data_IF_520543497286
#
_entry.id   IF_520543497286
#
_cell.length_a   1.000
_cell.length_b   1.000
_cell.length_c   1.000
_cell.angle_alpha   90.00
_cell.angle_beta   90.00
_cell.angle_gamma   90.00
#
_symmetry.space_group_name_H-M   'P 1'
#
loop_
_entity.id
_entity.type
_entity.pdbx_description
1 polymer ?
#
# COMPACT_ATOMS: atom_id res chain seq x y z
N UNK A 1 -18.52 -1.31 8.00
CA UNK A 1 -17.34 -2.03 7.40
C UNK A 1 -16.56 -0.72 8.25
N UNK A 2 -15.54 -0.77 9.10
CA UNK A 2 -14.39 0.39 9.64
C UNK A 2 -13.65 0.71 7.96
N UNK A 3 -13.99 1.60 7.64
CA UNK A 3 -12.92 1.68 6.80
C UNK A 3 -11.53 1.65 6.66
N UNK A 4 -11.16 0.80 5.51
CA UNK A 4 -9.34 0.36 6.11
C UNK A 4 -9.06 2.11 5.43
N UNK A 5 -7.82 2.37 5.73
CA UNK A 5 -6.68 3.66 5.72
C UNK A 5 -5.09 2.99 5.66
N UNK A 6 -4.07 3.28 4.53
CA UNK A 6 -3.06 2.90 3.89
C UNK A 6 -2.37 4.22 4.20
N UNK A 7 -1.51 4.81 5.21
CA UNK A 7 -0.94 6.05 5.15
C UNK A 7 0.50 5.59 4.49
N UNK A 8 0.85 6.69 3.67
CA UNK A 8 2.27 6.42 2.63
C UNK A 8 2.67 7.82 2.84
N UNK A 9 4.10 8.06 3.87
CA UNK A 9 4.62 9.04 4.06
C UNK A 9 6.16 9.01 4.29
N UNK A 10 6.89 9.72 3.47
CA UNK A 10 8.32 9.60 3.61
C UNK A 10 9.30 10.08 4.96
N UNK A 11 8.32 10.71 5.59
CA UNK A 11 8.61 11.28 7.26
C UNK A 11 7.46 10.82 8.14
N UNK A 12 8.16 10.11 9.02
CA UNK A 12 6.83 9.18 10.04
C UNK A 12 6.01 9.83 11.05
N UNK A 13 6.14 11.42 11.88
CA UNK A 13 5.84 12.64 12.07
C UNK A 13 5.03 13.09 11.78
N UNK A 14 4.27 12.33 10.18
CA UNK A 14 2.88 13.53 9.60
C UNK A 14 1.86 12.10 9.78
N UNK A 15 2.08 11.18 10.10
CA UNK A 15 1.04 9.87 10.34
C UNK A 15 0.48 9.83 11.75
N UNK A 16 -0.53 9.43 11.66
CA UNK A 16 -1.66 9.15 12.88
C UNK A 16 -1.05 8.72 14.19
N UNK A 17 -1.14 8.80 14.93
CA UNK A 17 -0.93 7.95 16.68
C UNK A 17 -1.99 6.62 16.49
N UNK A 18 -1.28 5.68 16.54
CA UNK A 18 -1.99 3.99 17.23
C UNK A 18 -2.13 3.26 15.54
N UNK A 19 -1.08 3.87 14.60
CA UNK A 19 -1.16 3.37 13.11
C UNK A 19 -0.21 1.83 12.80
N UNK A 20 -0.39 1.09 12.71
CA UNK A 20 0.02 -0.08 12.31
C UNK A 20 1.00 0.06 11.52
N UNK A 21 2.34 0.23 11.78
CA UNK A 21 3.31 0.25 10.86
C UNK A 21 3.96 -0.96 10.10
N UNK A 22 3.52 -0.98 8.90
CA UNK A 22 4.24 -1.69 7.90
C UNK A 22 5.88 -2.01 7.55
N UNK A 23 5.74 -3.12 7.49
CA UNK A 23 7.39 -2.98 7.41
C UNK A 23 7.75 -4.10 6.65
N UNK A 24 8.68 -4.49 5.89
CA UNK A 24 8.95 -5.96 4.62
C UNK A 24 8.69 -7.03 5.52
N UNK A 25 8.89 -7.34 6.69
CA UNK A 25 9.07 -8.58 7.32
C UNK A 25 7.62 -8.57 7.88
N UNK A 26 6.71 -7.66 8.02
CA UNK A 26 5.18 -8.02 8.07
C UNK A 26 4.41 -8.48 6.85
N UNK A 27 5.17 -8.01 5.66
CA UNK A 27 4.61 -8.60 3.94
C UNK A 27 4.38 -10.05 3.91
N UNK A 28 5.34 -10.66 4.76
CA UNK A 28 5.58 -12.21 4.64
C UNK A 28 4.23 -12.72 5.31
N UNK A 29 3.76 -11.88 6.26
CA UNK A 29 2.44 -12.66 7.29
C UNK A 29 0.92 -11.83 7.13
N UNK A 30 0.34 -12.26 5.80
CA UNK A 30 -1.09 -12.24 5.06
C UNK A 30 -1.90 -11.55 6.13
N UNK A 31 -2.08 -12.53 7.21
CA UNK A 31 -2.85 -12.65 8.19
C UNK A 31 -2.92 -11.60 9.24
N UNK A 32 -1.83 -11.27 9.53
CA UNK A 32 -1.45 -9.98 10.69
C UNK A 32 -1.87 -8.93 9.98
N UNK A 33 -1.55 -8.59 8.84
CA UNK A 33 -2.13 -7.20 7.90
C UNK A 33 -3.80 -7.65 7.64
N UNK A 34 -4.26 -8.12 7.56
CA UNK A 34 -5.87 -8.59 7.65
C UNK A 34 -6.44 -7.99 8.68
N UNK A 35 -6.50 -8.36 10.02
CA UNK A 35 -6.70 -7.77 11.41
C UNK A 35 -6.11 -6.40 11.75
N UNK A 36 -5.90 -6.02 10.73
CA UNK A 36 -5.79 -4.54 10.99
C UNK A 36 -6.32 -3.29 10.05
N UNK A 37 -6.57 -2.54 10.16
CA UNK A 37 -7.71 -1.45 9.89
C UNK A 37 -6.62 -0.31 9.40
N UNK A 38 -6.02 0.38 9.93
CA UNK A 38 -5.37 1.10 9.57
C UNK A 38 -3.32 1.06 9.50
N UNK A 39 -2.99 1.51 8.01
CA UNK A 39 -1.60 0.93 7.91
C UNK A 39 -0.74 2.49 7.72
N UNK A 40 0.60 2.08 7.85
CA UNK A 40 1.75 3.16 7.72
C UNK A 40 2.84 2.64 7.01
N UNK A 41 3.04 2.39 5.61
CA UNK A 41 4.09 2.62 4.84
C UNK A 41 5.63 3.60 5.31
N UNK A 42 6.32 3.57 5.31
CA UNK A 42 7.56 5.01 5.39
C UNK A 42 8.02 5.03 4.17
N UNK A 43 7.91 5.72 3.00
CA UNK A 43 8.08 5.28 1.94
C UNK A 43 7.59 6.63 0.96
N UNK A 44 7.64 6.01 -0.06
CA UNK A 44 6.05 6.43 -1.51
C UNK A 44 5.62 4.76 -1.87
N UNK A 45 4.34 5.12 -2.79
CA UNK A 45 3.77 3.92 -3.57
C UNK A 45 4.62 3.27 -4.04
N UNK A 46 5.16 4.14 -5.09
CA UNK A 46 6.30 3.01 -5.59
C UNK A 46 7.77 2.14 -4.85
N UNK A 47 8.09 2.54 -3.45
CA UNK A 47 8.99 1.37 -2.87
C UNK A 47 7.97 0.78 -2.23
N UNK A 48 6.80 1.25 -1.97
CA UNK A 48 5.29 -0.18 -1.20
C UNK A 48 5.58 -1.39 -2.17
N UNK A 49 5.44 -0.81 -3.53
CA UNK A 49 4.96 -1.56 -4.73
C UNK A 49 5.96 -2.73 -5.01
N UNK A 50 7.48 -1.80 -4.73
CA UNK A 50 8.55 -2.46 -5.26
C UNK A 50 9.01 -3.87 -4.29
N UNK A 51 8.89 -3.55 -2.69
CA UNK A 51 8.52 -4.64 -1.69
C UNK A 51 7.51 -5.13 -1.80
N UNK A 52 6.56 -5.47 -2.04
CA UNK A 52 5.29 -6.65 -1.86
C UNK A 52 5.73 -7.15 -3.42
N UNK A 53 6.39 -6.70 -4.53
CA UNK A 53 6.88 -7.39 -5.41
C UNK A 53 8.36 -8.10 -5.25
N UNK A 54 8.82 -7.83 -4.31
CA UNK A 54 10.19 -9.10 -3.59
C UNK A 54 9.40 -10.69 -3.51
N UNK A 55 8.01 -10.57 -3.11
CA UNK A 55 7.02 -11.77 -2.62
C UNK A 55 6.87 -12.69 -3.52
N UNK A 56 6.97 -12.44 -5.16
CA UNK A 56 6.53 -12.98 -6.41
C UNK A 56 4.93 -12.28 -6.57
N UNK A 57 4.82 -12.38 -7.63
CA UNK A 57 3.39 -11.74 -8.31
C UNK A 57 2.25 -12.19 -7.64
N UNK A 58 2.44 -13.45 -7.34
CA UNK A 58 0.20 -14.03 -6.71
C UNK A 58 0.33 -13.41 -5.24
N UNK A 59 1.79 -13.67 -4.63
CA UNK A 59 1.66 -13.02 -2.98
C UNK A 59 1.34 -11.43 -2.88
N UNK A 60 2.32 -11.06 -4.18
CA UNK A 60 2.20 -9.73 -4.09
C UNK A 60 0.44 -8.94 -4.62
N UNK A 61 -0.13 -9.70 -5.15
CA UNK A 61 -1.34 -8.92 -5.83
C UNK A 61 -2.44 -8.73 -4.14
N UNK A 62 -2.37 -10.36 -3.65
CA UNK A 62 -2.72 -10.54 -2.43
C UNK A 62 -2.95 -9.74 -1.56
N UNK A 63 -1.89 -9.18 -1.65
CA UNK A 63 -1.27 -8.00 -0.46
C UNK A 63 -1.59 -7.08 -0.89
N UNK A 64 -1.57 -6.43 -1.90
CA UNK A 64 -2.27 -4.58 -2.30
C UNK A 64 -3.38 -5.20 -2.49
N UNK A 65 -4.46 -6.06 -2.99
CA UNK A 65 -5.58 -6.26 -2.46
C UNK A 65 -6.29 -5.52 -1.17
N UNK A 66 -5.62 -6.16 -0.35
CA UNK A 66 -5.67 -6.10 1.00
C UNK A 66 -5.41 -4.45 1.61
N UNK A 67 -3.97 -4.06 1.44
CA UNK A 67 -3.92 -2.95 1.60
C UNK A 67 -4.40 -1.77 1.06
N UNK A 68 -4.90 -1.57 -0.08
CA UNK A 68 -5.69 -0.72 -1.09
C UNK A 68 -7.53 -0.72 -1.41
N UNK A 69 -7.88 -2.15 -0.54
CA UNK A 69 -9.00 -2.11 -0.29
C UNK A 69 -10.08 -0.75 0.32
N UNK A 70 -9.02 -0.16 0.80
CA UNK A 70 -10.12 1.61 1.13
C UNK A 70 -9.47 2.31 0.81
N UNK A 71 -9.03 3.62 1.92
CA UNK A 71 -8.67 4.91 1.34
C UNK A 71 -7.09 4.81 1.31
N UNK A 72 -6.49 5.42 0.38
CA UNK A 72 -4.78 6.07 0.59
C UNK A 72 -4.73 7.06 0.97
N UNK A 73 -3.82 7.79 1.92
CA UNK A 73 -3.56 8.69 2.08
C UNK A 73 -1.72 9.01 2.43
N UNK A 74 -1.66 9.81 1.05
CA UNK A 74 -0.15 9.83 0.62
C UNK A 74 0.18 11.22 0.82
N UNK A 75 1.54 11.25 1.58
CA UNK A 75 1.90 12.92 2.42
C UNK A 75 2.72 12.77 1.67
N UNK A 76 3.12 14.10 0.76
CA UNK A 76 4.26 14.28 0.28
C UNK A 76 4.16 15.68 0.19
N UNK A 77 5.51 16.32 0.26
CA UNK A 77 5.47 17.72 0.82
C UNK A 77 4.51 18.88 1.64
N UNK A 78 4.18 18.46 2.38
CA UNK A 78 3.52 18.67 3.27
C UNK A 78 1.49 18.84 3.18
N UNK A 79 1.20 18.07 1.51
CA UNK A 79 0.03 18.07 0.99
C UNK A 79 -0.29 16.58 1.31
N UNK A 80 -1.58 16.87 1.76
CA UNK A 80 -2.06 15.27 2.04
C UNK A 80 -3.12 14.73 1.03
N UNK A 81 -3.01 13.99 0.55
CA UNK A 81 -3.89 13.16 -0.88
C UNK A 81 -4.71 12.44 -0.90
N UNK A 82 -6.08 11.92 -0.19
CA UNK A 82 -7.02 11.13 -0.38
C UNK A 82 -7.21 10.54 -2.00
N UNK A 83 -7.23 9.51 -1.95
CA UNK A 83 -7.53 8.41 -3.08
C UNK A 83 -8.09 7.21 -2.79
N UNK A 84 -8.87 6.62 -3.90
CA UNK A 84 -8.83 4.99 -3.96
C UNK A 84 -8.30 4.79 -4.91
N UNK A 85 -7.73 3.16 -5.28
CA UNK A 85 -7.09 2.78 -6.28
C UNK A 85 -6.75 1.06 -6.35
N UNK A 86 -6.49 0.72 -7.06
CA UNK A 86 -6.12 -0.66 -7.38
C UNK A 86 -4.58 -0.85 -7.77
N UNK A 87 -4.27 -2.52 -7.87
CA UNK A 87 -3.19 -2.90 -8.24
C UNK A 87 -3.41 -4.02 -9.57
N UNK A 88 -2.62 -3.83 -10.64
CA UNK A 88 -3.18 -4.86 -11.78
C UNK A 88 -1.39 -5.75 -11.95
N UNK A 89 -1.77 -6.99 -12.55
CA UNK A 89 -0.41 -7.19 -13.21
C UNK A 89 -0.35 -7.17 -14.30
N UNK A 90 0.92 -6.66 -15.02
CA UNK A 90 1.01 -6.62 -16.55
C UNK A 90 1.99 -7.17 -17.08
N UNK A 91 1.72 -7.55 -18.41
CA UNK A 91 2.70 -8.28 -18.74
C UNK A 91 3.56 -7.86 -19.76
N UNK A 92 4.89 -8.01 -19.97
CA UNK A 92 5.26 -7.74 -21.20
C UNK A 92 6.55 -8.83 -21.85
N UNK A 93 7.08 -7.89 -23.31
CA UNK A 93 8.24 -8.58 -23.39
C UNK A 93 9.59 -8.88 -22.40
N UNK A 94 9.22 -7.99 -21.30
CA UNK A 94 10.75 -8.04 -20.70
C UNK A 94 10.35 -8.91 -19.00
N UNK A 95 8.93 -8.97 -19.11
CA UNK A 95 8.38 -10.10 -17.81
C UNK A 95 7.02 -9.42 -17.30
N UNK A 96 6.79 -9.87 -15.84
CA UNK A 96 5.55 -9.08 -15.66
C UNK A 96 5.57 -8.32 -14.40
N UNK A 97 5.33 -7.32 -13.93
CA UNK A 97 5.02 -6.31 -13.12
C UNK A 97 3.92 -5.47 -12.60
N UNK A 98 3.41 -5.01 -11.63
CA UNK A 98 2.79 -4.70 -10.81
C UNK A 98 2.48 -3.05 -11.34
N UNK A 99 1.30 -2.53 -11.32
CA UNK A 99 1.10 -1.12 -11.41
C UNK A 99 -0.34 -0.69 -10.63
N UNK A 100 0.07 -0.13 -10.14
CA UNK A 100 -1.35 1.17 -9.41
C UNK A 100 -1.87 1.72 -10.32
N UNK A 101 -3.14 1.26 -10.44
CA UNK A 101 -4.55 1.77 -11.62
C UNK A 101 -5.70 2.47 -10.54
N UNK A 102 -6.58 3.43 -11.73
CA UNK A 102 -7.84 3.97 -10.58
C UNK A 102 -7.68 4.65 -9.63
N UNK A 103 -5.78 5.54 -9.38
CA UNK A 103 -6.41 6.33 -9.06
C UNK A 103 -7.05 7.52 -8.89
N UNK A 104 -8.50 7.67 -8.31
CA UNK A 104 -9.68 8.66 -8.12
C UNK A 104 -9.27 9.22 -6.87
N UNK A 105 -9.22 10.48 -6.63
CA UNK A 105 -9.73 11.33 -5.53
C UNK A 105 -10.46 11.72 -5.62
N UNK A 106 -10.71 11.62 -3.93
CA UNK A 106 -11.58 11.83 -3.22
C UNK A 106 -12.21 13.01 -2.62
#
# INVERSE_FOLDING_TARGET
MEKRILYIAKQKDLIPQNVFCLIEKHLYNIEAIKNQNVYYWQGTMDTLVSAVSTLGIEKAIKILDILLEGIVAEIENNHLNYYTCNAVVMYCCVGAYIRIVNKKSI
#
